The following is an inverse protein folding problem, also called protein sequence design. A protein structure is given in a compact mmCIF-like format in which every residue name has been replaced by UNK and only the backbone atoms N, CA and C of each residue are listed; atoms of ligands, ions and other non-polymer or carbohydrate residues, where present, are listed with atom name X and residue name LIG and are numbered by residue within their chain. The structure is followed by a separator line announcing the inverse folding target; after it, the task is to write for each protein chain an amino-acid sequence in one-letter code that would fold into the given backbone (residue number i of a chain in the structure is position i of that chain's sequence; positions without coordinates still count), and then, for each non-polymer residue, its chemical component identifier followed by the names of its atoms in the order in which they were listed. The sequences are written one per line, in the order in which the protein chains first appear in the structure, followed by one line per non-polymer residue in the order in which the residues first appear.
data_IF_958551777244
#
_entry.id   IF_958551777244
#
_cell.length_a   1.000
_cell.length_b   1.000
_cell.length_c   1.000
_cell.angle_alpha   90.00
_cell.angle_beta   90.00
_cell.angle_gamma   90.00
#
_symmetry.space_group_name_H-M   'P 1'
#
loop_
_entity.id
_entity.type
_entity.pdbx_description
1 polymer ?
#
# COMPACT_ATOMS: atom_id res chain seq x y z
N UNK A 1 38.67 2.95 -27.18
CA UNK A 1 38.09 1.50 -28.05
C UNK A 1 36.56 1.09 -27.37
N UNK A 2 35.83 1.39 -28.60
CA UNK A 2 34.37 1.48 -28.58
C UNK A 2 33.87 0.26 -28.23
N UNK A 3 33.30 0.09 -27.11
CA UNK A 3 32.62 -1.32 -27.16
C UNK A 3 31.36 -1.12 -27.87
N UNK A 4 30.68 -2.23 -28.74
CA UNK A 4 29.60 -1.86 -29.78
C UNK A 4 28.23 -2.47 -28.50
N UNK A 5 27.32 -1.64 -28.67
CA UNK A 5 25.78 -1.67 -28.68
C UNK A 5 25.03 -2.52 -29.30
N UNK A 6 24.95 -3.68 -28.97
CA UNK A 6 23.96 -4.62 -29.66
C UNK A 6 22.69 -4.59 -29.89
N UNK A 7 21.89 -3.85 -30.49
CA UNK A 7 20.60 -3.31 -30.43
C UNK A 7 19.74 -5.08 -30.87
N UNK A 8 19.31 -5.76 -30.26
CA UNK A 8 18.58 -6.72 -30.19
C UNK A 8 17.05 -6.28 -31.61
N UNK A 9 16.65 -6.43 -32.52
CA UNK A 9 15.63 -6.39 -32.83
C UNK A 9 14.27 -6.98 -32.87
N UNK A 10 13.32 -6.50 -32.50
CA UNK A 10 12.15 -6.74 -32.25
C UNK A 10 11.74 -7.94 -33.15
N UNK A 11 10.90 -8.80 -32.57
CA UNK A 11 10.12 -9.83 -33.34
C UNK A 11 8.39 -9.76 -32.92
N UNK A 12 8.02 -9.26 -33.69
CA UNK A 12 6.47 -9.24 -33.91
C UNK A 12 5.92 -10.76 -34.51
N UNK A 13 5.67 -10.85 -33.18
CA UNK A 13 4.50 -12.91 -33.30
C UNK A 13 3.54 -12.24 -33.23
N UNK A 14 2.44 -12.85 -34.02
CA UNK A 14 1.05 -12.39 -34.28
C UNK A 14 0.10 -13.30 -32.68
N UNK A 15 -0.34 -12.66 -32.31
CA UNK A 15 -1.04 -13.44 -31.37
C UNK A 15 -2.17 -14.09 -31.94
N UNK A 16 -2.39 -15.46 -32.12
CA UNK A 16 -3.51 -16.41 -32.43
C UNK A 16 -4.38 -16.61 -30.96
N UNK A 17 -5.80 -16.87 -30.83
CA UNK A 17 -6.52 -16.68 -29.83
C UNK A 17 -6.57 -17.66 -29.25
N UNK A 18 -6.25 -17.47 -27.74
CA UNK A 18 -6.52 -18.76 -26.71
C UNK A 18 -7.89 -18.81 -26.68
N UNK A 19 -8.49 -20.11 -26.78
CA UNK A 19 -9.64 -20.84 -26.29
C UNK A 19 -10.07 -21.01 -24.89
N UNK A 20 -11.30 -20.37 -24.55
CA UNK A 20 -11.70 -20.77 -22.97
C UNK A 20 -11.95 -22.04 -22.68
N UNK A 21 -10.55 -22.37 -21.49
CA UNK A 21 -10.90 -23.07 -19.92
C UNK A 21 -11.23 -23.10 -19.00
N UNK A 22 -12.74 -22.88 -18.63
CA UNK A 22 -12.63 -23.00 -17.43
C UNK A 22 -13.08 -24.29 -16.53
N UNK A 23 -12.02 -24.63 -15.76
CA UNK A 23 -11.82 -25.08 -14.72
C UNK A 23 -11.49 -24.89 -13.36
N UNK A 24 -12.56 -24.77 -12.54
CA UNK A 24 -12.71 -24.06 -11.17
C UNK A 24 -11.70 -25.34 -10.42
N UNK A 25 -10.52 -24.79 -10.02
CA UNK A 25 -9.91 -25.76 -8.89
C UNK A 25 -9.44 -24.97 -7.57
N UNK A 26 -10.16 -25.29 -6.99
CA UNK A 26 -10.08 -25.03 -4.86
C UNK A 26 -9.29 -24.11 -4.60
N UNK A 27 -10.06 -22.88 -4.30
CA UNK A 27 -9.79 -21.95 -3.46
C UNK A 27 -9.26 -23.05 -1.92
N UNK A 28 -8.13 -22.94 -1.93
CA UNK A 28 -7.46 -23.15 -0.72
C UNK A 28 -6.51 -21.64 -0.18
N UNK A 29 -7.29 -21.40 0.84
CA UNK A 29 -7.19 -20.00 1.25
C UNK A 29 -5.55 -20.13 2.10
N UNK A 30 -4.47 -19.13 2.13
CA UNK A 30 -3.87 -19.33 3.40
C UNK A 30 -4.37 -19.73 4.94
N UNK A 31 -3.71 -20.63 5.30
CA UNK A 31 -4.61 -20.87 6.82
C UNK A 31 -3.77 -19.25 7.81
N UNK A 32 -4.81 -18.88 8.75
CA UNK A 32 -4.49 -18.01 9.53
C UNK A 32 -3.04 -18.28 10.39
N UNK A 33 -2.83 -17.37 10.35
CA UNK A 33 -1.54 -17.42 10.64
C UNK A 33 -0.34 -15.73 10.92
N UNK A 34 -1.14 -15.30 11.93
CA UNK A 34 0.03 -14.77 12.91
C UNK A 34 -0.94 -13.51 13.66
N UNK A 35 -1.27 -14.15 14.85
CA UNK A 35 -1.84 -13.21 16.36
C UNK A 35 -0.98 -12.00 16.31
N UNK A 36 -1.76 -11.11 16.67
CA UNK A 36 -1.33 -9.69 16.75
C UNK A 36 -0.76 -9.36 18.10
N UNK A 37 0.48 -10.24 18.24
CA UNK A 37 1.02 -9.61 19.06
C UNK A 37 0.90 -8.93 20.27
N UNK A 38 0.65 -8.45 21.42
CA UNK A 38 -0.47 -7.88 22.51
C UNK A 38 1.25 -6.75 22.64
N UNK A 39 0.79 -6.01 23.36
CA UNK A 39 1.90 -4.28 23.33
C UNK A 39 2.78 -5.16 24.40
N UNK A 40 2.61 -5.93 25.43
CA UNK A 40 3.14 -6.19 26.27
C UNK A 40 3.99 -6.87 25.75
N UNK A 41 3.64 -8.68 24.71
CA UNK A 41 4.52 -9.34 24.20
C UNK A 41 5.42 -8.78 23.27
N UNK A 42 5.27 -7.48 22.41
CA UNK A 42 5.78 -6.67 21.30
C UNK A 42 7.29 -6.33 22.52
N UNK A 43 6.79 -5.97 23.24
CA UNK A 43 7.88 -5.29 24.84
C UNK A 43 8.67 -5.88 25.08
N UNK A 44 8.06 -7.16 25.67
CA UNK A 44 9.14 -8.24 25.99
C UNK A 44 10.04 -8.93 24.84
N UNK A 45 9.85 -9.39 23.88
CA UNK A 45 10.17 -9.42 22.46
C UNK A 45 11.56 -8.85 22.28
N UNK A 46 10.83 -7.34 22.18
CA UNK A 46 12.59 -6.29 22.21
C UNK A 46 13.19 -5.79 22.76
N UNK A 47 13.17 -6.84 24.46
CA UNK A 47 13.84 -6.48 25.11
C UNK A 47 14.70 -7.90 25.55
N UNK A 48 14.33 -8.81 24.75
CA UNK A 48 14.74 -10.06 24.79
C UNK A 48 15.69 -10.10 23.12
N UNK A 49 15.57 -9.02 22.40
CA UNK A 49 16.24 -8.82 21.28
C UNK A 49 17.68 -8.10 21.66
N UNK A 50 17.06 -6.85 22.27
CA UNK A 50 18.34 -6.14 22.62
C UNK A 50 19.28 -6.76 23.46
N UNK A 51 18.77 -8.04 24.66
CA UNK A 51 19.65 -8.47 25.25
C UNK A 51 20.84 -9.40 24.54
N UNK A 52 20.00 -9.74 23.54
CA UNK A 52 20.82 -11.08 22.25
C UNK A 52 21.67 -10.42 21.90
N UNK A 53 21.43 -8.88 21.18
CA UNK A 53 22.48 -7.85 20.60
C UNK A 53 23.28 -7.70 21.27
N UNK A 54 23.48 -7.41 22.12
CA UNK A 54 24.37 -6.76 23.68
C UNK A 54 25.32 -8.17 23.82
N UNK A 55 24.90 -9.34 23.45
CA UNK A 55 26.00 -10.24 23.61
C UNK A 55 27.13 -10.43 22.95
N UNK A 56 26.16 -10.09 21.70
CA UNK A 56 27.05 -10.53 20.26
C UNK A 56 28.41 -9.53 20.34
N UNK A 57 29.07 -10.46 19.58
CA UNK A 57 30.74 -9.53 19.23
C UNK A 57 30.71 -7.90 18.87
N UNK A 58 31.41 -7.26 19.35
CA UNK A 58 30.84 -5.73 19.04
C UNK A 58 31.22 -5.33 17.68
N UNK A 59 31.87 -5.99 16.76
CA UNK A 59 32.14 -5.85 15.62
C UNK A 59 30.61 -5.97 14.49
N UNK A 60 30.41 -7.39 14.77
CA UNK A 60 29.18 -7.71 14.41
C UNK A 60 27.56 -6.65 15.06
N UNK A 61 27.91 -6.68 16.14
CA UNK A 61 27.28 -5.80 16.82
C UNK A 61 27.04 -4.24 15.94
N UNK A 62 28.16 -3.71 15.42
CA UNK A 62 28.55 -2.51 14.83
C UNK A 62 27.64 -2.67 13.30
N UNK A 63 27.67 -3.80 12.72
CA UNK A 63 27.35 -4.19 11.35
C UNK A 63 26.10 -4.34 11.52
N UNK A 64 25.23 -4.49 12.43
CA UNK A 64 24.02 -5.25 12.64
C UNK A 64 23.26 -3.93 13.45
N UNK A 65 23.86 -2.64 13.59
CA UNK A 65 23.30 -1.79 13.71
C UNK A 65 22.92 -1.11 12.71
N UNK A 66 21.68 -0.27 13.00
CA UNK A 66 20.95 0.51 11.97
C UNK A 66 21.69 1.89 12.01
N UNK A 67 22.50 2.07 10.91
CA UNK A 67 23.73 3.31 10.69
C UNK A 67 22.97 4.05 8.94
N UNK A 68 21.99 4.43 9.13
CA UNK A 68 22.07 5.62 7.58
C UNK A 68 22.77 5.43 6.98
N UNK A 69 24.16 6.55 7.25
CA UNK A 69 25.42 6.50 6.31
C UNK A 69 25.94 5.29 6.13
N UNK A 70 25.48 4.26 6.76
CA UNK A 70 26.12 2.72 6.67
C UNK A 70 25.48 2.32 5.70
N UNK A 71 24.18 2.69 5.18
CA UNK A 71 23.25 1.70 4.61
C UNK A 71 23.53 1.52 3.02
N UNK A 72 24.12 2.26 2.08
CA UNK A 72 24.66 2.08 0.68
C UNK A 72 25.69 1.30 0.58
N UNK A 73 26.48 1.36 1.26
CA UNK A 73 27.59 0.40 2.07
C UNK A 73 26.82 -1.42 2.22
N UNK A 74 25.82 -1.27 2.99
CA UNK A 74 25.07 -2.41 3.56
C UNK A 74 24.56 -3.11 2.87
N UNK A 75 23.75 -2.06 1.73
CA UNK A 75 22.97 -2.84 0.78
C UNK A 75 23.72 -3.31 -0.44
N UNK A 76 24.87 -2.84 -0.57
CA UNK A 76 25.75 -3.49 -1.46
C UNK A 76 26.23 -4.53 -1.49
N UNK A 77 26.67 -4.39 -0.29
CA UNK A 77 27.07 -5.87 -0.09
C UNK A 77 26.18 -6.90 0.25
N UNK A 78 25.60 -6.79 0.27
CA UNK A 78 24.23 -7.66 0.62
C UNK A 78 23.38 -8.24 -1.15
N UNK A 79 23.37 -6.97 -2.10
CA UNK A 79 23.65 -7.38 -3.38
C UNK A 79 24.56 -8.51 -3.78
N UNK A 80 25.75 -7.86 -3.45
CA UNK A 80 27.13 -8.64 -4.03
C UNK A 80 27.01 -10.15 -3.37
N UNK A 81 26.71 -10.16 -2.19
CA UNK A 81 27.06 -11.67 -1.72
C UNK A 81 25.53 -12.44 -2.18
N UNK A 82 24.37 -11.78 -2.26
CA UNK A 82 23.06 -12.54 -3.27
C UNK A 82 23.33 -12.87 -4.58
N UNK A 83 24.26 -12.12 -5.14
CA UNK A 83 24.49 -12.07 -6.46
C UNK A 83 25.72 -13.47 -7.08
N UNK A 84 26.58 -13.26 -6.19
CA UNK A 84 27.79 -14.30 -6.13
C UNK A 84 27.51 -15.86 -5.87
N UNK A 85 25.88 -15.67 -4.90
CA UNK A 85 25.48 -16.90 -4.67
C UNK A 85 24.73 -17.77 -5.87
N UNK A 86 23.78 -16.44 -6.49
CA UNK A 86 22.97 -17.01 -7.67
C UNK A 86 23.82 -17.45 -8.96
N UNK A 87 25.57 -16.64 -9.46
CA UNK A 87 25.96 -16.97 -10.70
C UNK A 87 26.86 -18.33 -9.82
N UNK A 88 27.26 -18.73 -8.93
CA UNK A 88 27.75 -20.15 -8.45
C UNK A 88 26.80 -20.94 -8.82
N UNK A 89 25.54 -21.00 -8.54
CA UNK A 89 24.18 -21.87 -8.76
C UNK A 89 23.97 -21.83 -10.52
N UNK A 90 24.31 -21.02 -10.85
CA UNK A 90 23.93 -20.92 -12.16
C UNK A 90 25.17 -21.87 -13.04
N UNK A 91 26.20 -21.68 -12.67
CA UNK A 91 27.16 -22.03 -13.54
C UNK A 91 27.40 -23.99 -12.79
N UNK A 92 27.49 -24.29 -11.39
CA UNK A 92 26.75 -25.56 -11.08
C UNK A 92 25.66 -26.39 -12.15
N UNK A 93 24.89 -25.55 -12.43
CA UNK A 93 23.70 -25.73 -12.85
C UNK A 93 23.33 -25.67 -14.66
N UNK A 94 24.47 -25.27 -15.19
CA UNK A 94 24.57 -25.07 -16.65
C UNK A 94 23.43 -23.90 -17.18
N UNK A 95 23.37 -23.19 -16.68
CA UNK A 95 22.56 -21.64 -16.69
C UNK A 95 23.33 -21.05 -17.71
N UNK A 96 23.02 -20.37 -18.61
CA UNK A 96 23.91 -19.25 -19.51
C UNK A 96 23.80 -17.64 -18.51
N UNK A 97 22.63 -17.76 -17.74
CA UNK A 97 22.76 -16.24 -17.15
C UNK A 97 22.01 -15.68 -16.38
N UNK A 98 21.84 -15.34 -15.28
CA UNK A 98 21.47 -14.38 -14.02
C UNK A 98 20.68 -13.29 -14.59
N UNK A 99 19.33 -13.11 -13.74
CA UNK A 99 18.55 -11.97 -13.52
C UNK A 99 18.31 -11.69 -12.02
N UNK A 100 17.18 -10.71 -12.35
CA UNK A 100 17.24 -9.97 -10.72
C UNK A 100 15.23 -9.62 -11.05
N UNK A 101 14.51 -9.67 -9.80
CA UNK A 101 13.38 -9.23 -9.31
C UNK A 101 13.44 -7.93 -8.71
N UNK A 102 14.68 -7.46 -8.08
CA UNK A 102 15.25 -6.83 -6.74
C UNK A 102 14.71 -5.03 -7.84
N UNK A 103 14.97 -5.10 -9.29
CA UNK A 103 14.53 -3.97 -10.09
C UNK A 103 13.41 -3.18 -10.23
N UNK A 104 12.26 -3.53 -9.22
CA UNK A 104 10.98 -3.51 -9.39
C UNK A 104 11.03 -2.54 -8.21
N UNK A 105 11.60 -2.44 -7.16
CA UNK A 105 11.71 -1.39 -6.37
C UNK A 105 11.96 -0.26 -6.43
N UNK A 106 11.46 0.91 -6.07
CA UNK A 106 11.80 2.25 -6.20
C UNK A 106 12.65 2.56 -5.31
N UNK A 107 12.69 1.61 -4.13
CA UNK A 107 13.16 2.30 -2.84
C UNK A 107 14.35 1.77 -2.66
N UNK A 108 14.58 0.96 -4.01
CA UNK A 108 15.93 0.24 -4.09
C UNK A 108 17.30 1.29 -4.97
N UNK A 109 18.34 0.51 -4.73
CA UNK A 109 19.51 1.47 -5.20
C UNK A 109 19.80 0.37 -6.33
N UNK A 110 19.00 0.79 -7.63
CA UNK A 110 19.11 0.00 -8.62
C UNK A 110 19.99 0.01 -9.47
N UNK A 111 21.26 1.36 -9.62
CA UNK A 111 22.28 1.06 -9.93
C UNK A 111 23.29 0.42 -9.46
N UNK A 112 23.09 0.57 -8.14
CA UNK A 112 24.13 -0.65 -7.41
C UNK A 112 23.67 -1.92 -7.90
N UNK A 113 22.24 -2.18 -8.08
CA UNK A 113 21.82 -3.58 -8.23
C UNK A 113 22.00 -3.90 -9.49
N UNK A 114 22.15 -3.32 -10.37
CA UNK A 114 22.64 -3.60 -11.68
C UNK A 114 24.00 -3.89 -11.83
N UNK A 115 25.08 -2.89 -11.56
CA UNK A 115 26.34 -2.88 -11.12
C UNK A 115 26.60 -4.50 -10.64
N UNK A 116 26.25 -4.81 -9.47
CA UNK A 116 26.64 -5.89 -8.49
C UNK A 116 25.74 -7.04 -8.98
N UNK A 117 25.01 -7.19 -9.91
CA UNK A 117 24.59 -8.25 -11.10
C UNK A 117 25.30 -8.18 -11.97
N UNK A 118 26.00 -7.48 -13.14
CA UNK A 118 26.53 -7.62 -14.34
C UNK A 118 27.81 -7.82 -13.76
N UNK A 119 28.66 -7.46 -12.32
CA UNK A 119 29.93 -8.14 -11.83
C UNK A 119 29.95 -9.67 -11.68
N UNK A 120 28.81 -10.15 -10.71
CA UNK A 120 28.48 -11.39 -10.69
C UNK A 120 28.54 -12.38 -11.88
N UNK A 121 27.76 -11.84 -12.62
CA UNK A 121 27.40 -12.21 -14.01
C UNK A 121 28.97 -12.76 -14.60
N UNK A 122 30.02 -11.89 -14.91
CA UNK A 122 30.72 -11.28 -15.74
C UNK A 122 31.89 -12.18 -14.87
N UNK A 123 32.22 -12.22 -13.22
CA UNK A 123 33.35 -13.08 -12.82
C UNK A 123 32.64 -14.24 -13.54
N UNK A 124 31.67 -15.31 -13.68
CA UNK A 124 31.73 -16.43 -13.49
C UNK A 124 30.84 -16.92 -15.78
N UNK A 125 31.47 -15.58 -16.45
CA UNK A 125 31.09 -15.89 -17.70
C UNK A 125 29.45 -16.51 -17.84
N UNK A 126 28.64 -15.66 -17.60
CA UNK A 126 27.58 -15.63 -17.63
C UNK A 126 27.07 -14.22 -18.08
N UNK A 127 25.62 -14.55 -18.78
CA UNK A 127 25.03 -13.04 -19.03
C UNK A 127 24.05 -12.19 -17.66
N UNK A 128 24.50 -11.24 -18.10
CA UNK A 128 23.24 -11.01 -16.57
C UNK A 128 22.11 -9.78 -17.62
N UNK A 129 20.93 -10.19 -17.18
CA UNK A 129 19.65 -10.13 -17.36
C UNK A 129 18.98 -8.86 -16.56
N UNK A 130 19.49 -7.79 -16.88
CA UNK A 130 18.55 -7.11 -16.22
C UNK A 130 17.63 -5.48 -16.77
N UNK A 131 16.63 -5.56 -15.89
CA UNK A 131 15.51 -5.00 -16.39
C UNK A 131 15.21 -3.89 -15.32
N UNK A 132 15.00 -3.00 -15.77
CA UNK A 132 14.09 -1.74 -15.02
C UNK A 132 12.71 -1.81 -15.27
N UNK A 133 12.11 -2.66 -14.15
CA UNK A 133 10.64 -2.51 -13.86
C UNK A 133 9.86 -1.19 -12.59
N UNK A 134 10.70 -0.71 -12.18
CA UNK A 134 10.07 0.25 -11.36
C UNK A 134 9.11 1.29 -12.16
N UNK A 135 8.83 1.65 -13.98
CA UNK A 135 7.72 2.12 -14.08
C UNK A 135 6.54 1.51 -13.95
N UNK A 136 6.63 -0.02 -13.45
CA UNK A 136 5.33 -0.65 -13.43
C UNK A 136 5.04 -0.92 -11.96
N UNK A 137 5.74 -0.42 -11.24
CA UNK A 137 5.36 -0.50 -9.50
C UNK A 137 4.27 -0.52 -8.82
N UNK A 138 3.52 0.13 -9.63
CA UNK A 138 2.29 1.23 -9.38
C UNK A 138 1.25 -0.23 -9.93
N UNK A 139 1.19 -0.53 -11.01
CA UNK A 139 0.58 -1.61 -11.36
C UNK A 139 0.40 -2.97 -10.97
N UNK A 140 2.05 -3.19 -10.45
CA UNK A 140 2.48 -4.51 -9.80
C UNK A 140 1.67 -4.60 -8.40
N UNK A 141 1.62 -3.27 -8.04
CA UNK A 141 0.85 -3.15 -6.25
C UNK A 141 -0.45 -3.56 -6.49
N UNK A 142 -1.22 -2.59 -7.72
CA UNK A 142 -2.19 -2.97 -7.40
C UNK A 142 -3.02 -4.53 -7.95
N UNK A 143 -2.15 -5.03 -8.36
CA UNK A 143 -2.44 -6.69 -9.34
C UNK A 143 -2.42 -7.59 -7.97
N UNK A 144 -1.10 -7.18 -7.00
CA UNK A 144 -0.80 -7.92 -5.85
C UNK A 144 -2.19 -7.78 -5.18
N UNK A 145 -2.20 -6.46 -4.87
CA UNK A 145 -3.68 -6.72 -3.61
C UNK A 145 -4.92 -7.17 -4.20
N UNK A 146 -5.02 -7.22 -5.60
CA UNK A 146 -6.59 -7.51 -6.16
C UNK A 146 -5.91 -9.24 -5.73
N UNK A 147 -5.29 -9.46 -6.06
CA UNK A 147 -4.97 -11.06 -6.00
C UNK A 147 -4.75 -11.84 -4.15
N UNK A 148 -4.99 -10.55 -3.43
CA UNK A 148 -4.87 -11.16 -2.11
C UNK A 148 -3.54 -11.57 -2.06
N UNK A 149 -2.73 -11.53 -2.03
CA UNK A 149 -0.58 -11.37 -2.09
C UNK A 149 -0.51 -10.94 -0.80
N UNK A 150 0.63 -11.47 -0.22
CA UNK A 150 1.28 -10.91 0.90
C UNK A 150 2.37 -10.05 0.47
N UNK A 151 2.52 -9.08 0.82
CA UNK A 151 3.17 -7.50 0.37
C UNK A 151 3.92 -7.13 1.68
N UNK A 152 5.40 -7.28 1.29
CA UNK A 152 6.41 -7.11 2.49
C UNK A 152 6.71 -5.81 2.30
N UNK A 153 7.02 -4.69 3.09
CA UNK A 153 6.99 -3.13 2.96
C UNK A 153 8.45 -2.93 3.56
N UNK A 154 9.07 -3.88 3.21
CA UNK A 154 11.00 -3.69 3.44
C UNK A 154 11.28 -5.09 2.77
N UNK A 155 13.10 -4.60 2.50
CA UNK A 155 13.47 -5.38 1.63
C UNK A 155 13.96 -7.12 2.17
N UNK A 156 13.39 -7.17 3.33
CA UNK A 156 13.75 -8.82 3.54
C UNK A 156 14.46 -8.84 4.66
N UNK A 157 15.18 -7.87 4.81
CA UNK A 157 16.64 -7.87 5.91
C UNK A 157 16.36 -7.03 7.14
N UNK A 158 16.69 -7.63 8.37
CA UNK A 158 15.72 -7.55 10.32
C UNK A 158 16.39 -5.67 10.09
N UNK A 159 17.83 -4.88 9.47
CA UNK A 159 17.54 -3.86 9.65
C UNK A 159 16.87 -2.94 8.49
N UNK A 160 16.34 -3.27 7.49
CA UNK A 160 15.04 -2.83 6.71
C UNK A 160 13.82 -2.82 7.26
N UNK A 161 13.35 -3.74 7.80
CA UNK A 161 12.69 -3.91 8.91
C UNK A 161 12.89 -2.81 10.21
N UNK A 162 13.16 -2.50 10.84
CA UNK A 162 13.69 -1.78 11.42
C UNK A 162 13.40 -0.21 11.32
N UNK A 163 13.91 -0.15 10.30
CA UNK A 163 13.82 1.19 9.45
C UNK A 163 12.41 1.56 9.19
N UNK A 164 11.84 0.91 8.65
CA UNK A 164 10.64 0.84 8.34
C UNK A 164 9.85 0.50 9.58
N UNK A 165 9.99 0.06 10.59
CA UNK A 165 8.94 0.10 11.64
C UNK A 165 9.02 1.79 12.64
N UNK A 166 10.30 2.59 12.40
CA UNK A 166 10.82 3.27 13.07
C UNK A 166 10.28 4.96 11.83
N UNK A 167 10.12 4.61 11.06
CA UNK A 167 9.39 5.18 9.66
C UNK A 167 7.85 5.53 9.96
N UNK A 168 7.53 4.43 10.50
CA UNK A 168 6.17 4.11 10.31
C UNK A 168 5.37 4.59 11.82
N UNK A 169 6.06 4.27 12.47
CA UNK A 169 6.25 5.18 14.28
C UNK A 169 5.88 6.97 13.75
N UNK A 170 7.03 8.16 13.06
CA UNK A 170 7.46 9.22 13.23
C UNK A 170 5.84 9.29 12.25
N UNK A 171 5.63 8.51 11.33
CA UNK A 171 4.25 8.88 9.80
C UNK A 171 3.39 9.35 11.37
N UNK A 172 3.27 8.20 11.99
CA UNK A 172 1.72 8.12 12.91
C UNK A 172 1.92 9.21 14.17
N UNK A 173 3.08 9.51 14.32
CA UNK A 173 3.62 10.38 15.30
C UNK A 173 2.90 12.11 15.20
N UNK A 174 3.83 12.31 13.39
CA UNK A 174 3.54 13.42 12.90
C UNK A 174 2.13 13.56 12.03
N UNK A 175 1.38 12.55 12.35
CA UNK A 175 0.03 12.55 11.11
C UNK A 175 -1.09 12.77 12.53
N UNK A 176 -0.85 12.21 13.72
CA UNK A 176 -1.76 12.73 14.96
C UNK A 176 -1.44 14.07 15.63
N UNK A 177 -0.24 14.66 15.79
CA UNK A 177 0.51 15.73 15.89
C UNK A 177 -0.68 16.63 14.93
N UNK A 178 -0.52 16.39 13.88
CA UNK A 178 -1.02 17.52 12.62
C UNK A 178 -2.56 17.50 12.74
N UNK A 179 -3.54 16.57 13.42
CA UNK A 179 -4.69 15.99 13.73
C UNK A 179 -5.07 16.64 14.95
N UNK A 180 -3.84 17.03 15.82
CA UNK A 180 -4.16 17.60 17.43
C UNK A 180 -3.82 19.28 16.87
N UNK A 181 -3.07 19.10 15.93
CA UNK A 181 -2.84 20.99 15.91
C UNK A 181 -4.30 21.37 15.29
N UNK A 182 -4.83 20.77 14.03
CA UNK A 182 -6.16 21.61 13.27
C UNK A 182 -7.30 20.75 14.18
N UNK A 183 -7.23 20.50 15.42
CA UNK A 183 -8.34 19.74 16.35
C UNK A 183 -9.40 20.71 16.50
N UNK A 184 -8.75 22.13 16.48
CA UNK A 184 -9.79 23.00 17.24
C UNK A 184 -10.19 24.00 15.90
N UNK A 185 -9.96 23.93 14.80
CA UNK A 185 -10.24 24.57 13.60
C UNK A 185 -11.48 23.61 12.87
N UNK A 186 -11.20 22.13 12.77
CA UNK A 186 -11.92 21.12 12.56
C UNK A 186 -13.56 21.08 13.20
N UNK A 187 -13.24 21.43 14.32
CA UNK A 187 -14.61 21.53 15.46
C UNK A 187 -14.99 22.88 14.91
N UNK A 188 -14.35 23.88 15.20
CA UNK A 188 -14.90 25.29 14.83
C UNK A 188 -15.69 25.20 13.37
N UNK A 189 -15.28 24.75 12.63
CA UNK A 189 -16.30 24.23 11.36
C UNK A 189 -17.15 23.36 11.57
N UNK A 190 -17.02 22.35 11.85
CA UNK A 190 -17.91 21.31 12.34
C UNK A 190 -19.17 21.71 12.96
N UNK A 191 -19.25 23.01 13.89
CA UNK A 191 -19.92 23.62 14.65
C UNK A 191 -20.34 24.76 13.88
N UNK A 192 -19.45 25.35 12.97
CA UNK A 192 -20.45 26.35 11.97
C UNK A 192 -21.29 25.41 10.90
N UNK A 193 -20.55 24.33 10.49
CA UNK A 193 -21.40 23.40 9.76
C UNK A 193 -22.77 22.92 10.13
N UNK A 194 -22.76 22.38 11.08
CA UNK A 194 -23.88 22.40 12.36
C UNK A 194 -25.06 23.49 12.38
N UNK A 195 -25.22 24.37 12.98
CA UNK A 195 -25.81 25.64 12.50
C UNK A 195 -26.37 25.69 11.72
N UNK A 196 -26.02 25.90 10.55
CA UNK A 196 -26.31 26.42 9.06
C UNK A 196 -27.12 24.90 8.87
N UNK A 197 -26.61 24.04 9.16
CA UNK A 197 -28.11 22.64 8.94
C UNK A 197 -29.01 22.83 9.69
N UNK A 198 -29.38 23.38 10.88
CA UNK A 198 -30.03 23.60 11.85
C UNK A 198 -31.04 24.66 11.72
N UNK A 199 -30.20 25.72 11.24
CA UNK A 199 -30.99 27.15 10.39
C UNK A 199 -31.84 26.53 9.18
N UNK A 200 -31.24 25.70 8.47
CA UNK A 200 -32.14 25.43 7.09
C UNK A 200 -33.29 24.45 7.85
N UNK A 201 -32.94 23.03 8.52
CA UNK A 201 -33.83 22.44 9.45
C UNK A 201 -35.43 23.22 9.40
N UNK A 202 -34.56 24.98 10.54
CA UNK A 202 -36.26 24.92 10.69
C UNK A 202 -36.48 25.80 9.99
N UNK A 203 -35.77 26.62 9.00
CA UNK A 203 -36.82 27.01 7.83
C UNK A 203 -37.56 26.29 7.26
N UNK A 204 -36.99 25.21 6.71
CA UNK A 204 -37.54 24.09 6.35
C UNK A 204 -39.17 23.83 6.83
N UNK A 205 -38.66 23.56 8.18
CA UNK A 205 -39.94 22.89 9.24
C UNK A 205 -41.04 24.30 9.19
N UNK A 206 -40.29 24.95 9.50
CA UNK A 206 -41.70 26.62 9.11
C UNK A 206 -42.26 26.34 8.02
N UNK A 207 -41.64 25.92 6.95
CA UNK A 207 -42.33 26.17 6.15
C UNK A 207 -43.47 24.91 5.12
N UNK A 208 -43.20 23.87 5.92
CA UNK A 208 -44.39 22.87 5.51
C UNK A 208 -44.99 22.96 6.48
N UNK A 209 -45.00 23.71 8.18
CA UNK A 209 -46.30 24.08 8.91
C UNK A 209 -46.48 24.60 8.07
N UNK A 210 -46.61 25.93 7.60
CA UNK A 210 -47.24 26.53 6.68
C UNK A 210 -47.93 26.23 5.78
N UNK A 211 -47.45 25.42 4.75
CA UNK A 211 -47.98 24.55 4.09
C UNK A 211 -48.97 23.71 4.46
N UNK A 212 -48.90 22.71 5.59
CA UNK A 212 -49.90 22.23 6.19
C UNK A 212 -51.12 22.82 6.67
N UNK A 213 -51.09 24.13 7.44
CA UNK A 213 -52.43 24.84 7.99
C UNK A 213 -52.61 25.47 5.94
N UNK A 214 -52.25 25.91 5.26
CA UNK A 214 -53.05 26.29 4.29
C UNK A 214 -53.74 25.51 3.64
N UNK A 215 -52.95 23.86 3.91
CA UNK A 215 -53.71 22.61 3.02
C UNK A 215 -54.93 22.31 3.60
N UNK A 216 -54.88 22.12 5.59
CA UNK A 216 -55.85 22.02 6.04
C UNK A 216 -57.04 23.02 6.02
N UNK A 217 -56.53 24.09 5.66
CA UNK A 217 -57.55 25.46 5.79
C UNK A 217 -58.54 25.48 4.12
N UNK A 218 -57.92 24.75 2.99
CA UNK A 218 -58.08 24.77 1.81
C UNK A 218 -58.81 23.23 1.74
N UNK A 219 -58.88 22.23 2.62
CA UNK A 219 -59.48 21.04 2.72
C UNK A 219 -61.23 21.54 3.40
N UNK A 220 -60.89 21.85 4.77
CA UNK A 220 -61.75 22.95 5.88
C UNK A 220 -63.49 23.39 4.68
N UNK A 221 -62.88 24.60 3.92
CA UNK A 221 -63.41 25.22 2.82
C UNK A 221 -63.95 24.45 1.80
N UNK A 222 -63.48 23.20 1.18
CA UNK A 222 -64.15 22.42 -0.04
C UNK A 222 -64.70 21.42 0.72
N UNK A 223 -64.78 20.96 1.88
CA UNK A 223 -65.81 20.03 2.94
C UNK A 223 -66.66 20.85 3.44
N UNK A 224 -66.85 22.23 3.62
CA UNK A 224 -67.97 22.94 3.68
C UNK A 224 -68.53 23.08 2.60
N UNK A 225 -68.13 23.55 1.47
CA UNK A 225 -68.80 23.70 0.32
C UNK A 225 -69.59 22.68 -0.61
N UNK A 226 -68.98 21.45 0.18
CA UNK A 226 -69.22 19.83 -0.54
C UNK A 226 -70.78 19.77 0.65
N UNK A 227 -70.46 20.24 2.11
CA UNK A 227 -72.06 20.03 2.75
C UNK A 227 -72.71 20.81 2.74
N UNK A 228 -72.60 22.14 2.50
CA UNK A 228 -73.86 23.20 1.85
C UNK A 228 -74.34 22.65 0.70
N UNK A 229 -73.73 22.43 -0.50
CA UNK A 229 -74.17 21.81 -1.57
C UNK A 229 -75.37 20.53 -1.15
N UNK A 230 -74.75 20.56 -0.28
CA UNK A 230 -75.36 18.56 0.29
C UNK A 230 -76.76 18.87 1.04
N UNK A 231 -76.38 20.37 1.43
CA UNK A 231 -77.78 20.43 2.24
C UNK A 231 -79.05 21.51 1.10
N UNK A 232 -78.45 22.16 0.36
CA UNK A 232 -78.88 22.68 -0.59
C UNK A 232 -79.91 21.75 -1.87
N UNK A 233 -79.04 20.49 -1.70
CA UNK A 233 -79.88 19.25 -2.74
C UNK A 233 -80.67 18.79 -1.82
N UNK A 234 -81.11 18.75 -0.37
CA UNK A 234 -82.25 18.23 0.79
C UNK A 234 -83.46 19.00 0.30
N UNK A 235 -83.27 20.19 0.28
CA UNK A 235 -84.78 20.94 0.06
C UNK A 235 -85.14 21.17 -1.06
#
# INVERSE_FOLDING_TARGET
MRVARKEVAGATGAAGPAEAGREAAGAAGPAEGTAAATKAEAAAETEREAAALATLDPRLRAALAVDPDARAARCRACYRLRFEEAARYAVEHGFDAIGTTLSVSPYQYTDVIEEELDRAAARHGLDSVFRDFRPYYDEATRRSREAGMYRQNFCGCRLSDTEAQAERQLRKAMRAAERAAHAAERQAQEAKRAEKRAERQAYQDKQQRKHAILKAMRKQMKDQVKEENREDERL
#
